data_IF_309614476533
#
_entry.id   IF_309614476533
#
_cell.length_a   1.000
_cell.length_b   1.000
_cell.length_c   1.000
_cell.angle_alpha   90.00
_cell.angle_beta   90.00
_cell.angle_gamma   90.00
#
_symmetry.space_group_name_H-M   'P 1'
#
loop_
_entity.id
_entity.type
_entity.pdbx_description
1 polymer ?
#
# COMPACT_ATOMS: atom_id res chain seq x y z
N UNK A 1 -3.16 -8.11 -21.97
CA UNK A 1 -3.00 -8.26 -20.10
C UNK A 1 -2.09 -7.47 -19.46
N UNK A 2 -1.92 -6.35 -19.02
CA UNK A 2 -0.73 -5.80 -18.36
C UNK A 2 -1.19 -5.63 -17.31
N UNK A 3 -0.03 -5.80 -16.41
CA UNK A 3 0.32 -6.00 -15.04
C UNK A 3 0.88 -5.31 -14.68
N UNK A 4 0.40 -4.61 -13.52
CA UNK A 4 1.45 -3.69 -12.55
C UNK A 4 1.85 -4.04 -11.40
N UNK A 5 3.21 -4.65 -11.11
CA UNK A 5 3.52 -5.95 -10.40
C UNK A 5 4.53 -5.37 -9.41
N UNK A 6 4.88 -5.09 -8.05
CA UNK A 6 5.06 -4.32 -6.88
C UNK A 6 5.12 -5.04 -5.48
N UNK A 7 6.01 -4.35 -4.76
CA UNK A 7 6.08 -5.02 -3.29
C UNK A 7 7.31 -4.04 -2.81
N UNK A 8 7.34 -4.47 -1.35
CA UNK A 8 8.59 -3.56 -0.33
C UNK A 8 8.41 -2.51 -0.62
N UNK A 9 7.00 -1.27 -0.44
CA UNK A 9 7.23 0.10 -0.29
C UNK A 9 7.19 0.12 1.45
N UNK A 10 7.40 -0.17 2.28
CA UNK A 10 8.07 0.08 3.75
C UNK A 10 7.64 1.06 4.00
N UNK A 11 6.50 1.21 3.71
CA UNK A 11 5.89 2.98 4.24
C UNK A 11 6.05 3.28 6.21
N UNK A 12 6.74 3.97 6.11
CA UNK A 12 7.14 4.73 7.92
C UNK A 12 8.70 4.90 7.93
N UNK A 13 9.33 4.21 7.38
CA UNK A 13 11.17 4.30 7.16
C UNK A 13 11.00 6.17 7.53
N UNK A 14 11.57 6.19 8.02
CA UNK A 14 11.99 7.76 8.51
C UNK A 14 13.43 7.68 8.22
N UNK A 15 14.64 7.69 8.16
CA UNK A 15 15.74 7.58 8.58
C UNK A 15 15.99 8.45 7.15
N UNK A 16 17.08 9.81 7.44
CA UNK A 16 17.65 10.91 7.31
C UNK A 16 16.17 12.08 7.34
N UNK A 17 14.75 11.54 7.41
CA UNK A 17 14.18 12.36 7.64
C UNK A 17 13.64 13.39 8.48
N UNK A 18 12.90 14.67 8.20
CA UNK A 18 12.65 16.09 8.57
C UNK A 18 11.58 15.96 8.59
N UNK A 19 11.12 17.19 9.56
CA UNK A 19 9.16 17.33 9.60
C UNK A 19 9.36 18.55 9.01
N UNK A 20 8.69 18.22 7.41
CA UNK A 20 8.05 19.21 6.46
C UNK A 20 7.56 20.36 7.40
N UNK A 21 7.67 21.59 7.30
CA UNK A 21 6.87 22.72 8.07
C UNK A 21 5.80 22.88 7.60
N UNK A 22 5.33 22.67 6.17
CA UNK A 22 4.17 23.01 5.66
C UNK A 22 3.24 22.28 5.76
N UNK A 23 3.38 20.74 5.90
CA UNK A 23 2.54 19.88 6.02
C UNK A 23 2.71 18.82 7.26
N UNK A 24 3.50 19.47 8.02
CA UNK A 24 3.86 18.66 9.37
C UNK A 24 4.42 16.88 9.55
N UNK A 25 4.21 16.78 8.63
CA UNK A 25 4.45 15.18 8.33
C UNK A 25 5.95 15.08 8.14
N UNK A 26 6.65 13.71 8.15
CA UNK A 26 8.02 13.13 7.93
C UNK A 26 8.48 13.74 6.49
N UNK A 27 9.32 14.34 5.81
CA UNK A 27 9.99 14.21 4.21
C UNK A 27 9.37 13.07 3.89
N UNK A 28 10.11 11.84 5.00
CA UNK A 28 10.45 10.34 3.72
C UNK A 28 9.03 10.08 3.52
N UNK A 29 8.06 9.86 4.55
CA UNK A 29 6.65 9.64 4.10
C UNK A 29 5.98 10.43 2.85
N UNK A 30 6.27 11.59 2.58
CA UNK A 30 6.21 12.30 1.40
C UNK A 30 6.90 12.21 -0.09
N UNK A 31 8.27 11.42 0.37
CA UNK A 31 8.35 11.00 -0.47
C UNK A 31 8.01 9.45 -1.39
N UNK A 32 7.87 8.41 -0.07
CA UNK A 32 7.46 7.62 -0.86
C UNK A 32 6.10 7.63 -0.76
N UNK A 33 5.40 8.41 -0.60
CA UNK A 33 4.27 8.97 -1.47
C UNK A 33 4.07 9.36 -2.63
N UNK A 34 5.22 10.25 -3.39
CA UNK A 34 5.57 11.05 -4.42
C UNK A 34 6.33 9.35 -5.34
N UNK A 35 6.75 8.80 -4.88
CA UNK A 35 6.73 7.70 -5.73
C UNK A 35 5.62 7.08 -5.95
N UNK A 36 4.97 6.50 -4.70
CA UNK A 36 3.73 5.86 -5.30
C UNK A 36 2.81 6.19 -6.34
N UNK A 37 2.65 7.74 -6.33
CA UNK A 37 1.60 8.21 -6.94
C UNK A 37 2.61 8.59 -8.20
N UNK A 38 3.89 8.88 -8.77
CA UNK A 38 4.13 8.77 -9.60
C UNK A 38 3.76 7.03 -10.47
N UNK A 39 4.60 5.98 -9.69
CA UNK A 39 4.12 4.67 -10.13
C UNK A 39 2.43 4.40 -10.22
N UNK A 40 1.53 4.51 -9.48
CA UNK A 40 0.36 4.49 -9.92
C UNK A 40 -0.24 5.45 -11.37
N UNK A 41 0.25 6.38 -11.43
CA UNK A 41 -0.20 7.51 -12.72
C UNK A 41 0.59 7.12 -13.80
N UNK A 42 2.09 6.15 -13.85
CA UNK A 42 2.41 5.63 -15.09
C UNK A 42 1.64 4.26 -14.92
N UNK A 43 0.88 3.59 -14.18
CA UNK A 43 0.02 2.28 -14.36
C UNK A 43 -1.24 2.78 -15.11
N UNK A 44 -1.80 3.65 -14.64
CA UNK A 44 -3.16 4.45 -14.71
C UNK A 44 -3.11 4.58 -16.54
N UNK A 45 -1.84 5.65 -17.00
CA UNK A 45 -1.34 6.14 -18.45
C UNK A 45 -1.21 5.11 -19.21
N UNK A 46 -0.83 3.41 -18.64
CA UNK A 46 -0.40 2.43 -19.42
C UNK A 46 -1.76 1.47 -19.53
N UNK A 47 -3.09 1.44 -18.70
CA UNK A 47 -3.89 1.19 -19.23
C UNK A 47 -4.05 -0.42 -18.47
N UNK A 48 -3.02 -0.33 -16.99
CA UNK A 48 -2.71 -2.42 -16.94
C UNK A 48 -4.32 -2.59 -16.67
N UNK A 49 -4.47 -3.64 -16.70
CA UNK A 49 -5.68 -5.18 -16.40
C UNK A 49 -5.60 -5.52 -14.57
N UNK A 50 -4.23 -5.31 -14.32
CA UNK A 50 -4.46 -6.00 -12.71
C UNK A 50 -3.58 -5.15 -12.07
N UNK A 51 -3.53 -4.40 -10.66
CA UNK A 51 -2.50 -4.29 -9.69
C UNK A 51 -2.24 -5.50 -8.47
N UNK A 52 -1.07 -5.83 -8.86
CA UNK A 52 -0.27 -6.73 -8.18
C UNK A 52 0.43 -6.10 -6.66
N UNK A 53 0.45 -6.19 -5.46
CA UNK A 53 1.11 -5.70 -4.50
C UNK A 53 1.60 -7.28 -3.72
N UNK A 54 2.71 -6.91 -4.19
CA UNK A 54 3.55 -8.45 -3.28
C UNK A 54 4.05 -8.56 -1.66
N UNK A 55 3.11 -7.67 -1.14
CA UNK A 55 3.81 -7.35 0.09
C UNK A 55 4.61 -6.20 0.89
N UNK A 56 4.82 -6.03 2.03
CA UNK A 56 5.80 -5.25 2.58
C UNK A 56 5.05 -3.60 2.57
N UNK A 57 4.02 -3.84 2.53
CA UNK A 57 3.48 -2.54 2.49
C UNK A 57 3.89 -1.60 3.90
N UNK A 58 3.60 -1.84 4.99
CA UNK A 58 4.66 -0.87 5.91
C UNK A 58 6.15 -2.14 6.60
N UNK A 59 6.53 -0.69 7.13
CA UNK A 59 7.80 -0.88 7.80
C UNK A 59 7.57 -1.90 8.95
N UNK A 60 6.39 -1.77 9.60
CA UNK A 60 6.08 -2.40 10.97
C UNK A 60 4.80 -3.14 10.54
N UNK A 61 4.37 -3.59 11.43
CA UNK A 61 2.89 -4.37 11.81
C UNK A 61 2.11 -3.79 12.07
N UNK A 62 2.10 -2.43 12.61
CA UNK A 62 1.51 -1.71 13.63
C UNK A 62 1.22 -0.29 12.83
N UNK A 63 1.16 -0.10 11.36
CA UNK A 63 1.82 1.21 10.98
C UNK A 63 0.38 2.55 11.77
N UNK A 64 0.74 3.57 11.52
CA UNK A 64 0.20 4.51 12.37
C UNK A 64 -1.38 5.01 11.36
N UNK A 65 -2.51 5.90 11.80
CA UNK A 65 -3.18 5.85 10.93
C UNK A 65 -3.07 7.10 9.66
N UNK A 66 -1.87 8.10 10.03
CA UNK A 66 -1.48 8.60 9.13
C UNK A 66 -0.74 7.68 7.76
N UNK A 67 -0.04 6.71 8.31
CA UNK A 67 0.66 5.56 6.92
C UNK A 67 -0.74 5.15 6.12
N UNK A 68 -1.53 4.56 7.05
CA UNK A 68 -2.53 3.64 6.34
C UNK A 68 -3.37 4.39 5.47
N UNK A 69 -3.79 5.68 6.00
CA UNK A 69 -4.44 6.81 5.12
C UNK A 69 -3.67 7.29 3.50
N UNK A 70 -1.95 7.34 4.31
CA UNK A 70 -1.47 7.35 2.81
C UNK A 70 -1.53 6.48 1.94
N UNK A 71 -1.26 5.20 2.08
CA UNK A 71 -1.32 3.92 1.35
C UNK A 71 -2.87 3.70 0.65
N UNK A 72 -3.93 4.31 1.36
CA UNK A 72 -5.08 4.00 0.98
C UNK A 72 -5.54 5.53 -0.56
N UNK A 73 -4.84 6.45 0.17
CA UNK A 73 -5.30 7.15 -0.75
C UNK A 73 -4.14 7.22 -2.03
N UNK A 74 -3.06 6.46 -1.73
CA UNK A 74 -2.52 5.93 -3.38
C UNK A 74 -2.93 5.21 -4.30
N UNK A 75 -4.03 4.22 -3.56
CA UNK A 75 -4.69 3.57 -4.43
C UNK A 75 -5.80 3.75 -5.22
N UNK A 76 -6.23 4.53 -3.86
CA UNK A 76 -8.16 5.05 -4.52
C UNK A 76 -8.48 5.39 -6.07
N UNK A 77 -7.27 6.15 -6.89
CA UNK A 77 -7.52 5.85 -7.87
C UNK A 77 -7.24 4.85 -9.42
N UNK A 78 -6.84 3.59 -8.74
CA UNK A 78 -6.80 2.33 -9.33
C UNK A 78 -8.20 1.61 -8.42
N UNK A 79 -8.38 1.88 -7.49
CA UNK A 79 -9.96 1.52 -6.83
C UNK A 79 -11.05 2.16 -7.90
N UNK A 80 -11.06 3.17 -8.08
CA UNK A 80 -11.70 4.12 -8.46
C UNK A 80 -11.98 4.23 -9.98
N UNK A 81 -10.58 3.49 -10.80
CA UNK A 81 -10.91 2.79 -12.28
C UNK A 81 -11.57 1.81 -12.47
N UNK A 82 -11.64 0.85 -11.46
CA UNK A 82 -12.36 -0.56 -11.19
C UNK A 82 -10.74 -1.22 -11.95
N UNK A 83 -10.14 -0.86 -11.59
CA UNK A 83 -8.70 -2.00 -11.92
C UNK A 83 -8.64 -2.79 -10.30
N UNK A 84 -8.95 -4.08 -11.04
CA UNK A 84 -8.62 -5.42 -9.95
C UNK A 84 -7.29 -4.58 -8.78
N UNK A 85 -7.32 -4.93 -7.57
CA UNK A 85 -6.43 -4.75 -6.86
C UNK A 85 -5.91 -6.28 -5.70
N UNK A 86 -4.87 -6.37 -6.49
CA UNK A 86 -4.60 -8.06 -5.29
C UNK A 86 -3.46 -7.74 -4.50
N UNK A 87 -3.47 -7.98 -3.34
CA UNK A 87 -2.81 -7.49 -2.33
C UNK A 87 -2.26 -8.97 -1.02
N UNK A 88 -0.82 -9.30 -1.32
CA UNK A 88 -0.53 -10.14 -0.66
C UNK A 88 0.30 -9.53 0.73
N UNK A 89 -0.06 -10.17 2.17
CA UNK A 89 0.43 -9.63 3.07
C UNK A 89 1.63 -10.61 3.09
N UNK A 90 3.00 -9.18 3.79
CA UNK A 90 4.51 -9.50 3.54
C UNK A 90 4.96 -9.62 5.63
N UNK A 91 5.83 -10.54 5.23
CA UNK A 91 6.43 -10.26 6.55
C UNK A 91 6.58 -9.47 7.30
N UNK A 92 6.70 -7.80 7.16
CA UNK A 92 6.76 -7.18 7.80
C UNK A 92 5.23 -6.23 8.42
N UNK A 93 4.42 -7.05 7.79
CA UNK A 93 2.51 -6.69 8.04
C UNK A 93 1.99 -7.80 8.34
N UNK A 94 2.46 -8.70 9.06
CA UNK A 94 2.85 -9.97 10.05
C UNK A 94 2.32 -9.27 10.94
N UNK A 95 1.04 -9.30 12.45
CA UNK A 95 1.28 -9.24 13.78
C UNK A 95 1.96 -10.24 14.09
N UNK A 96 2.49 -9.05 15.28
CA UNK A 96 3.68 -10.53 16.22
C UNK A 96 2.38 -11.30 16.56
N UNK A 97 1.57 -11.18 17.00
CA UNK A 97 0.48 -12.02 17.98
C UNK A 97 -0.90 -13.06 16.81
N UNK A 98 -0.57 -13.94 17.09
CA UNK A 98 -1.76 -14.99 16.42
C UNK A 98 -2.98 -14.48 16.71
N UNK A 99 -3.81 -14.09 15.25
CA UNK A 99 -5.46 -13.63 15.45
C UNK A 99 -5.21 -12.53 14.76
N UNK A 100 -4.64 -11.76 15.49
CA UNK A 100 -4.47 -10.26 15.26
C UNK A 100 -4.40 -10.00 13.42
N UNK A 101 -5.20 -9.07 13.22
CA UNK A 101 -5.44 -8.28 11.61
C UNK A 101 -4.35 -7.78 11.39
N UNK A 102 -3.81 -8.18 9.82
CA UNK A 102 -2.94 -6.96 8.97
C UNK A 102 -3.20 -5.71 9.19
N UNK A 103 -2.78 -4.56 9.13
CA UNK A 103 -3.05 -3.50 8.37
C UNK A 103 -3.59 -3.57 7.06
N UNK A 104 -3.52 -4.58 6.61
CA UNK A 104 -3.67 -4.66 5.18
C UNK A 104 -5.45 -5.32 5.07
N UNK A 105 -5.73 -5.46 5.87
CA UNK A 105 -6.89 -6.69 5.99
C UNK A 105 -8.38 -5.22 5.96
N UNK A 106 -7.79 -4.07 6.00
CA UNK A 106 -9.12 -3.44 5.95
C UNK A 106 -9.34 -3.01 4.47
N UNK A 107 -7.95 -3.04 3.71
CA UNK A 107 -7.97 -3.11 2.04
C UNK A 107 -9.18 -4.25 1.15
N UNK A 108 -9.32 -5.21 1.95
CA UNK A 108 -10.61 -6.17 2.08
C UNK A 108 -11.82 -5.52 1.61
N UNK A 109 -12.24 -4.77 2.12
CA UNK A 109 -13.36 -4.30 2.53
C UNK A 109 -13.89 -2.78 1.53
N UNK A 110 -12.89 -2.24 0.70
CA UNK A 110 -12.77 -1.41 0.04
C UNK A 110 -13.90 -1.67 -0.69
N UNK A 111 -14.88 -1.19 -1.31
CA UNK A 111 -16.24 -1.03 -2.46
C UNK A 111 -14.91 -1.07 -3.49
N UNK A 112 -15.26 -2.45 -4.37
CA UNK A 112 -14.39 -2.47 -5.47
C UNK A 112 -13.71 -3.77 -5.75
N UNK A 113 -12.90 -4.41 -6.35
CA UNK A 113 -12.51 -5.75 -6.78
C UNK A 113 -10.77 -5.71 -6.17
N UNK A 114 -10.99 -5.71 -4.93
CA UNK A 114 -9.77 -5.71 -3.86
C UNK A 114 -9.36 -6.84 -3.12
N UNK A 115 -8.62 -8.13 -3.30
CA UNK A 115 -8.45 -8.84 -2.67
C UNK A 115 -7.22 -9.17 -1.95
N UNK A 116 -7.11 -9.31 -0.87
CA UNK A 116 -5.87 -9.71 0.16
C UNK A 116 -5.92 -11.18 0.70
N UNK A 117 -4.82 -11.34 0.60
CA UNK A 117 -4.40 -13.00 0.86
C UNK A 117 -3.45 -13.03 1.86
N UNK A 118 -3.31 -13.44 2.57
CA UNK A 118 -2.22 -14.17 3.65
C UNK A 118 -1.97 -15.63 3.82
N UNK A 119 -2.18 -16.20 3.26
CA UNK A 119 -1.82 -17.80 3.20
C UNK A 119 -2.43 -17.96 1.42
N UNK A 120 -1.56 -19.29 1.25
CA UNK A 120 -1.84 -20.09 0.10
C UNK A 120 -3.71 -20.57 0.17
N UNK A 121 -4.46 -20.41 -0.48
CA UNK A 121 -5.62 -21.45 -0.10
C UNK A 121 -5.60 -22.59 -0.62
N UNK A 122 -5.73 -24.07 0.18
CA UNK A 122 -5.25 -25.31 0.32
C UNK A 122 -6.20 -25.82 -0.83
#
# INVERSE_FOLDING_TARGET
MKILHTADIHLGSNTYGRIDPETGLNTRLLDFKRSFDFMVERALEEDIDLFLFCGDAYRTADPTPTQQRTFAECLRPVAERGIPIVMIVGNHDHPVSFGKASALDIFGFLQGEVHVFRQPDR
#
